data_IF_793544910444
#
_entry.id   IF_793544910444
#
_cell.length_a   1.000
_cell.length_b   1.000
_cell.length_c   1.000
_cell.angle_alpha   90.00
_cell.angle_beta   90.00
_cell.angle_gamma   90.00
#
_symmetry.space_group_name_H-M   'P 1'
#
loop_
_entity.id
_entity.type
_entity.pdbx_description
1 polymer ?
#
# COMPACT_ATOMS: atom_id res chain seq x y z
N UNK A 1 -0.04 11.20 -3.45
CA UNK A 1 -1.36 10.82 -4.02
C UNK A 1 -1.67 9.42 -4.05
N UNK A 2 -1.72 8.59 -4.91
CA UNK A 2 -2.41 7.29 -5.50
C UNK A 2 -1.24 6.36 -5.01
N UNK A 3 0.43 6.99 -5.35
CA UNK A 3 1.58 6.11 -4.83
C UNK A 3 2.02 5.73 -3.49
N UNK A 4 2.78 6.34 -2.38
CA UNK A 4 3.55 6.00 -1.62
C UNK A 4 2.56 5.88 -0.58
N UNK A 5 1.98 7.33 -0.57
CA UNK A 5 0.84 7.21 0.31
C UNK A 5 -0.66 6.55 0.72
N UNK A 6 -1.48 6.23 -0.64
CA UNK A 6 -2.40 5.79 -0.48
C UNK A 6 -2.14 4.16 -0.86
N UNK A 7 -1.19 3.75 -1.30
CA UNK A 7 -0.64 2.63 -1.81
C UNK A 7 -0.63 1.71 0.02
N UNK A 8 0.31 2.33 1.11
CA UNK A 8 0.53 2.22 2.22
C UNK A 8 -0.74 2.16 2.93
N UNK A 9 -1.84 3.20 3.03
CA UNK A 9 -2.57 3.41 3.97
C UNK A 9 -3.66 2.68 3.60
N UNK A 10 -3.94 2.42 2.50
CA UNK A 10 -5.02 1.38 2.03
C UNK A 10 -4.52 -0.06 2.31
N UNK A 11 -3.08 -0.57 2.14
CA UNK A 11 -3.16 -1.74 2.61
C UNK A 11 -2.72 -2.08 4.07
N UNK A 12 -2.35 -1.02 5.15
CA UNK A 12 -2.63 -1.17 6.47
C UNK A 12 -3.70 -1.05 6.85
N UNK A 13 -4.69 -0.08 6.08
CA UNK A 13 -6.16 0.27 6.83
C UNK A 13 -7.11 -1.68 6.88
N UNK A 14 -6.80 -1.97 4.99
CA UNK A 14 -7.03 -3.67 4.85
C UNK A 14 -6.69 -4.37 6.05
N UNK A 15 -5.06 -4.23 5.97
CA UNK A 15 -4.40 -5.41 7.09
C UNK A 15 -5.18 -5.70 8.32
N UNK A 16 -5.15 -4.27 8.91
CA UNK A 16 -5.41 -4.26 10.26
C UNK A 16 -7.17 -4.57 10.59
N UNK A 17 -7.99 -4.63 9.51
CA UNK A 17 -9.08 -4.92 9.54
C UNK A 17 -9.25 -6.45 9.72
N UNK A 18 -8.46 -6.95 9.17
CA UNK A 18 -8.25 -8.66 8.60
C UNK A 18 -7.66 -9.21 9.85
N UNK A 19 -6.58 -8.27 10.58
CA UNK A 19 -6.72 -8.88 12.33
C UNK A 19 -7.39 -8.42 13.33
N UNK A 20 -8.15 -7.79 13.10
CA UNK A 20 -8.86 -7.48 14.30
C UNK A 20 -10.35 -8.82 13.92
N UNK A 21 -10.72 -9.21 12.49
CA UNK A 21 -11.48 -10.22 12.21
C UNK A 21 -10.99 -11.76 12.68
N UNK A 22 -9.22 -11.91 13.11
CA UNK A 22 -9.00 -13.31 13.59
C UNK A 22 -8.14 -13.91 12.45
N UNK A 23 -8.17 -13.03 11.04
CA UNK A 23 -7.02 -13.87 10.49
C UNK A 23 -5.70 -13.91 10.29
N UNK A 24 -4.84 -14.89 10.42
CA UNK A 24 -3.78 -14.68 10.65
C UNK A 24 -2.96 -13.58 10.27
N UNK A 25 -1.18 -13.30 10.55
CA UNK A 25 -0.33 -11.96 9.78
C UNK A 25 -0.12 -12.58 8.68
N UNK A 26 -0.13 -13.61 7.74
CA UNK A 26 0.20 -14.24 6.50
C UNK A 26 -1.06 -14.26 6.26
N UNK A 27 -1.83 -14.89 6.42
CA UNK A 27 -3.29 -14.42 5.50
C UNK A 27 -3.88 -12.99 5.20
N UNK A 28 -3.38 -11.96 6.62
CA UNK A 28 -3.69 -10.98 5.87
C UNK A 28 -2.73 -10.17 5.28
N UNK A 29 -1.59 -10.46 5.37
CA UNK A 29 -0.91 -10.11 4.52
C UNK A 29 -0.91 -10.15 3.26
N UNK A 30 -1.37 -11.68 2.71
CA UNK A 30 -1.63 -12.55 1.51
C UNK A 30 -2.58 -11.82 0.57
N UNK A 31 -3.73 -11.60 1.52
CA UNK A 31 -4.50 -10.57 0.71
C UNK A 31 -5.06 -9.74 0.52
N UNK A 32 -3.78 -8.89 1.26
CA UNK A 32 -3.70 -7.29 0.89
C UNK A 32 -2.43 -6.86 0.12
N UNK A 33 -1.00 -7.17 0.46
CA UNK A 33 0.21 -7.06 -0.19
C UNK A 33 0.88 -7.83 -1.13
N UNK A 34 0.80 -8.93 -0.85
CA UNK A 34 1.02 -9.98 -1.62
C UNK A 34 0.41 -10.19 -2.75
N UNK A 35 -0.73 -10.31 -3.05
CA UNK A 35 -1.66 -10.97 -4.12
C UNK A 35 -1.74 -9.22 -4.92
N UNK A 36 -1.66 -8.27 -4.14
CA UNK A 36 -2.31 -6.96 -5.17
C UNK A 36 -0.77 -6.89 -6.24
N UNK A 37 0.66 -6.90 -5.00
CA UNK A 37 1.69 -6.64 -5.98
C UNK A 37 2.63 -7.73 -6.33
N UNK A 38 1.95 -9.08 -6.46
CA UNK A 38 2.68 -10.31 -7.30
C UNK A 38 1.99 -10.60 -8.46
N UNK A 39 0.74 -10.34 -8.23
CA UNK A 39 -0.65 -10.43 -9.46
C UNK A 39 -1.22 -9.47 -10.21
N UNK A 40 -1.95 -8.56 -9.27
CA UNK A 40 -2.49 -7.77 -9.74
C UNK A 40 -1.89 -6.34 -10.26
N UNK A 41 -0.94 -5.96 -9.77
CA UNK A 41 -0.28 -4.72 -10.41
C UNK A 41 0.67 -5.17 -11.69
N UNK A 42 1.51 -6.59 -12.16
CA UNK A 42 1.86 -6.50 -12.67
C UNK A 42 0.69 -6.57 -13.85
N UNK A 43 -0.22 -7.18 -14.07
CA UNK A 43 -1.69 -7.28 -15.15
C UNK A 43 -1.78 -6.21 -15.42
N UNK A 44 -2.27 -5.28 -14.59
CA UNK A 44 -2.84 -4.04 -14.53
C UNK A 44 -1.25 -3.46 -15.40
N UNK A 45 -0.26 -3.43 -15.11
CA UNK A 45 1.41 -2.93 -16.14
C UNK A 45 1.37 -3.25 -17.54
N UNK A 46 1.08 -4.64 -17.43
CA UNK A 46 1.46 -5.49 -18.39
C UNK A 46 -0.08 -5.15 -19.61
N UNK A 47 -1.22 -4.84 -19.24
CA UNK A 47 -2.54 -5.07 -20.39
C UNK A 47 -3.49 -4.17 -19.59
N UNK A 48 -2.96 -3.52 -18.65
CA UNK A 48 -4.45 -2.35 -18.23
C UNK A 48 -5.22 -3.36 -16.97
N UNK A 49 -5.91 -1.85 -16.47
CA UNK A 49 -6.33 -2.28 -14.98
C UNK A 49 -8.04 -2.76 -15.82
N UNK A 50 -8.49 -2.55 -16.65
CA UNK A 50 -9.77 -2.67 -17.46
C UNK A 50 -9.60 -4.29 -18.30
N UNK A 51 -8.45 -4.85 -18.56
CA UNK A 51 -8.35 -6.61 -18.71
C UNK A 51 -8.13 -7.26 -17.69
N UNK A 52 -6.87 -6.48 -16.78
CA UNK A 52 -7.45 -7.18 -15.48
C UNK A 52 -8.99 -7.54 -14.81
N UNK A 53 -9.40 -6.73 -14.74
CA UNK A 53 -10.70 -6.81 -14.14
C UNK A 53 -11.74 -7.91 -15.12
N UNK A 54 -11.73 -7.66 -16.10
CA UNK A 54 -12.28 -8.64 -17.01
C UNK A 54 -12.05 -10.17 -16.90
N UNK A 55 -10.68 -10.46 -16.90
CA UNK A 55 -9.96 -11.68 -16.22
C UNK A 55 -9.72 -12.39 -15.36
N UNK A 56 -10.64 -11.38 -14.16
CA UNK A 56 -10.66 -12.01 -12.91
C UNK A 56 -11.82 -12.30 -12.94
N UNK A 57 -12.00 -13.95 -11.57
CA UNK A 57 -13.30 -14.55 -11.69
C UNK A 57 -14.50 -13.73 -10.80
N UNK A 58 -15.49 -14.06 -11.64
CA UNK A 58 -16.99 -13.21 -11.03
C UNK A 58 -17.27 -13.21 -9.84
N UNK A 59 -16.63 -13.42 -8.74
CA UNK A 59 -16.80 -12.55 -7.63
C UNK A 59 -15.80 -11.46 -7.63
N UNK A 60 -14.37 -11.74 -7.82
CA UNK A 60 -13.71 -10.80 -8.17
C UNK A 60 -13.92 -9.25 -8.70
N UNK A 61 -14.68 -9.53 -10.12
CA UNK A 61 -15.60 -8.70 -10.68
C UNK A 61 -16.49 -7.56 -10.25
N UNK A 62 -17.57 -8.29 -9.70
CA UNK A 62 -18.42 -7.99 -8.62
C UNK A 62 -17.91 -7.22 -7.76
N UNK A 63 -16.93 -7.46 -6.84
CA UNK A 63 -16.17 -7.00 -5.48
C UNK A 63 -15.49 -5.91 -6.39
N UNK A 64 -14.94 -5.77 -7.47
CA UNK A 64 -14.48 -4.10 -8.20
C UNK A 64 -15.89 -3.24 -8.07
N UNK A 65 -16.70 -3.61 -9.00
CA UNK A 65 -17.97 -3.04 -9.53
C UNK A 65 -18.65 -2.45 -8.83
N UNK A 66 -18.58 -2.87 -7.25
CA UNK A 66 -19.43 -2.54 -5.84
C UNK A 66 -19.13 -2.07 -5.26
N UNK A 67 -17.86 -2.06 -4.71
CA UNK A 67 -17.36 -1.40 -4.24
C UNK A 67 -15.90 -0.05 -4.75
N UNK A 68 -16.10 0.05 -6.00
CA UNK A 68 -15.02 1.41 -6.54
C UNK A 68 -15.67 2.32 -6.50
N UNK A 69 -17.07 2.90 -5.92
CA UNK A 69 -17.01 4.12 -5.78
C UNK A 69 -17.42 4.77 -4.65
N UNK A 70 -17.65 3.32 -3.80
CA UNK A 70 -17.41 3.75 -2.29
C UNK A 70 -15.92 4.01 -2.21
N UNK A 71 -14.78 3.39 -2.47
CA UNK A 71 -13.39 3.82 -2.66
C UNK A 71 -13.39 5.13 -2.66
N UNK A 72 -13.66 5.54 -4.13
CA UNK A 72 -13.74 6.84 -5.06
C UNK A 72 -14.23 7.76 -3.98
N UNK A 73 -15.35 7.77 -3.35
CA UNK A 73 -16.25 8.76 -2.47
C UNK A 73 -15.19 8.71 -1.14
N UNK A 74 -14.34 8.02 -0.75
CA UNK A 74 -13.57 8.26 0.61
C UNK A 74 -12.26 9.04 0.26
N UNK A 75 -11.68 8.52 -0.62
CA UNK A 75 -10.65 9.20 -0.96
C UNK A 75 -10.55 10.42 -1.87
N UNK A 76 -11.70 10.73 -2.72
CA UNK A 76 -11.85 12.32 -3.02
C UNK A 76 -11.53 13.23 -2.31
N UNK A 77 -11.99 13.61 -1.10
CA UNK A 77 -11.63 14.82 -0.39
C UNK A 77 -10.29 14.50 -0.41
N UNK A 78 -9.59 13.65 0.64
CA UNK A 78 -7.91 13.69 0.47
C UNK A 78 -7.01 14.41 -0.72
N UNK A 79 -7.76 13.85 -2.11
CA UNK A 79 -7.19 14.20 -3.31
C UNK A 79 -7.67 15.48 -3.54
N UNK A 80 -8.43 15.89 -3.04
CA UNK A 80 -9.15 17.37 -3.50
C UNK A 80 -7.90 18.37 -2.20
N UNK A 81 -7.68 17.74 -1.36
CA UNK A 81 -7.33 18.95 -0.20
C UNK A 81 -5.40 18.30 -0.53
N UNK A 82 -5.15 17.38 -0.57
CA UNK A 82 -3.62 17.34 -1.41
C UNK A 82 -3.16 18.05 -2.60
N UNK A 83 -4.31 18.26 -3.26
CA UNK A 83 -3.67 18.92 -4.44
C UNK A 83 -4.00 20.38 -4.07
N UNK A 84 -4.58 20.79 -3.33
CA UNK A 84 -4.81 22.08 -3.05
C UNK A 84 -3.18 22.72 -2.13
N UNK A 85 -2.82 21.62 -1.26
CA UNK A 85 -1.37 21.64 -0.84
C UNK A 85 -0.26 21.99 -1.46
N UNK A 86 -0.27 21.06 -2.61
CA UNK A 86 0.82 21.00 -3.51
C UNK A 86 0.56 22.69 -4.35
N UNK A 87 -0.72 22.49 -4.96
CA UNK A 87 -0.69 23.63 -5.73
C UNK A 87 -0.38 25.31 -5.07
N UNK A 88 -0.43 25.42 -3.87
CA UNK A 88 -0.17 26.53 -3.31
C UNK A 88 1.06 26.31 -2.45
N UNK A 89 1.92 25.39 -3.14
CA UNK A 89 3.27 24.97 -2.38
C UNK A 89 3.67 24.75 -1.47
N UNK A 90 2.15 24.75 -0.19
CA UNK A 90 2.43 23.99 1.31
C UNK A 90 3.19 22.62 1.60
N UNK A 91 3.15 21.93 0.24
CA UNK A 91 3.55 20.73 0.90
C UNK A 91 5.26 20.69 0.54
N UNK A 92 5.53 21.43 -0.75
CA UNK A 92 7.34 22.40 -0.88
C UNK A 92 7.70 22.30 0.31
N UNK A 93 7.02 23.41 0.96
CA UNK A 93 7.27 24.09 1.76
C UNK A 93 7.99 23.60 3.45
N UNK A 94 6.68 22.69 3.67
CA UNK A 94 6.79 21.54 4.20
C UNK A 94 8.00 20.32 4.59
N UNK A 95 8.36 19.91 3.50
CA UNK A 95 9.46 19.49 3.37
C UNK A 95 10.78 20.15 3.17
N UNK A 96 10.94 21.37 2.64
CA UNK A 96 11.90 21.98 3.03
C UNK A 96 11.98 22.38 4.43
N UNK A 97 11.20 22.70 5.21
CA UNK A 97 11.31 22.94 6.19
C UNK A 97 11.76 21.83 7.78
N UNK A 98 10.93 20.90 6.95
CA UNK A 98 11.41 19.23 7.56
C UNK A 98 12.86 18.79 7.41
N UNK A 99 13.32 18.93 6.26
CA UNK A 99 14.49 18.87 5.98
C UNK A 99 15.78 19.60 6.49
N UNK A 100 15.30 20.67 6.62
CA UNK A 100 16.78 22.01 7.40
C UNK A 100 16.87 21.74 8.67
N UNK A 101 16.06 20.97 9.49
CA UNK A 101 16.38 20.44 10.67
C UNK A 101 17.39 19.80 11.21
N UNK A 102 17.80 20.30 12.03
CA UNK A 102 19.68 19.43 12.52
C UNK A 102 19.24 18.03 12.67
N UNK A 103 17.65 17.57 13.34
CA UNK A 103 17.83 16.42 13.97
C UNK A 103 16.45 15.29 12.38
N UNK A 104 16.65 15.77 11.67
CA UNK A 104 15.44 16.04 10.10
C UNK A 104 15.87 14.06 10.39
N UNK A 105 17.14 13.58 10.43
CA UNK A 105 17.56 12.20 9.58
C UNK A 105 17.03 11.45 10.74
N UNK A 106 17.33 11.27 11.96
CA UNK A 106 17.07 10.98 12.95
C UNK A 106 15.51 10.97 13.55
N UNK A 107 14.98 12.03 13.34
CA UNK A 107 13.45 11.64 13.17
C UNK A 107 13.02 10.79 12.01
N UNK A 108 13.06 11.17 11.24
CA UNK A 108 13.01 10.05 9.40
C UNK A 108 13.33 8.62 10.16
N UNK A 109 14.19 8.42 10.30
CA UNK A 109 14.59 7.22 10.74
C UNK A 109 13.83 6.67 12.02
N UNK A 110 13.30 7.20 12.80
CA UNK A 110 12.72 6.74 13.91
C UNK A 110 11.25 6.45 13.01
N UNK A 111 10.95 6.97 12.55
CA UNK A 111 9.52 6.99 11.57
C UNK A 111 9.37 5.60 10.94
N UNK A 112 10.37 5.71 9.91
CA UNK A 112 10.88 4.28 9.30
C UNK A 112 10.86 2.98 10.18
N UNK A 113 11.76 3.54 11.03
CA UNK A 113 11.62 2.65 12.16
C UNK A 113 10.78 1.91 12.42
N UNK A 114 9.66 2.67 12.90
CA UNK A 114 8.42 2.46 13.72
C UNK A 114 7.71 1.62 11.93
N UNK A 115 7.49 1.95 10.91
CA UNK A 115 6.90 1.14 9.68
C UNK A 115 7.75 0.10 9.46
N UNK A 116 8.52 -0.44 9.86
CA UNK A 116 9.60 -1.03 9.46
C UNK A 116 9.21 -2.69 10.50
N UNK A 117 8.92 -2.06 11.81
CA UNK A 117 8.88 -3.03 13.48
C UNK A 117 7.27 -3.21 13.05
N UNK A 118 6.46 -2.80 12.57
CA UNK A 118 4.86 -3.20 12.15
C UNK A 118 4.84 -4.61 11.81
N UNK A 119 3.48 -5.29 12.63
CA UNK A 119 3.47 -6.63 12.30
C UNK A 119 3.40 -7.09 10.58
N UNK A 120 2.79 -5.70 10.18
CA UNK A 120 2.14 -5.86 8.93
C UNK A 120 3.99 -6.15 8.02
N UNK A 121 4.73 -5.50 8.38
CA UNK A 121 5.84 -5.27 7.29
C UNK A 121 6.66 -6.60 8.04
N UNK A 122 6.36 -6.83 9.01
CA UNK A 122 7.55 -7.50 9.60
C UNK A 122 6.93 -9.22 8.80
N UNK A 123 5.87 -9.27 8.70
CA UNK A 123 4.88 -10.56 7.86
C UNK A 123 5.64 -10.46 6.29
N UNK A 124 5.46 -9.62 6.17
CA UNK A 124 5.79 -9.38 4.52
C UNK A 124 7.21 -9.59 4.27
N UNK A 125 8.25 -9.36 4.99
CA UNK A 125 9.88 -9.94 5.22
C UNK A 125 9.72 -11.15 5.01
N UNK A 126 9.23 -11.95 6.00
CA UNK A 126 9.25 -12.95 5.99
C UNK A 126 8.11 -14.21 4.46
N UNK A 127 7.23 -13.77 4.43
CA UNK A 127 6.63 -14.01 2.91
C UNK A 127 7.52 -13.81 2.23
N UNK A 128 8.14 -12.77 1.64
CA UNK A 128 8.93 -12.39 0.61
C UNK A 128 10.10 -13.16 0.67
N UNK A 129 10.77 -13.67 1.92
CA UNK A 129 12.32 -14.60 2.04
C UNK A 129 11.06 -16.55 1.55
N UNK A 130 10.15 -16.48 1.68
CA UNK A 130 9.60 -17.66 1.35
C UNK A 130 9.42 -17.77 0.13
N UNK A 131 9.28 -16.93 -0.87
CA UNK A 131 9.22 -16.57 -2.62
C UNK A 131 9.84 -18.09 -3.36
N UNK A 132 9.53 -18.91 -3.86
CA UNK A 132 10.26 -19.77 -5.02
C UNK A 132 11.77 -19.25 -5.38
N UNK A 133 11.50 -17.91 -6.07
CA UNK A 133 12.78 -16.87 -6.98
C UNK A 133 14.21 -17.03 -5.78
N UNK A 134 13.54 -17.24 -4.39
CA UNK A 134 14.22 -16.73 -3.05
C UNK A 134 15.04 -18.08 -2.68
N UNK A 135 14.95 -18.99 -2.89
CA UNK A 135 15.49 -20.03 -2.91
C UNK A 135 16.69 -20.33 -2.99
N UNK A 136 17.09 -20.32 -4.08
CA UNK A 136 18.22 -20.03 -4.64
C UNK A 136 19.45 -19.64 -4.33
N UNK A 137 19.10 -18.22 -3.18
CA UNK A 137 20.44 -17.72 -2.58
C UNK A 137 20.64 -18.10 -1.31
N UNK A 138 20.31 -19.76 -1.26
CA UNK A 138 21.29 -20.52 0.22
C UNK A 138 21.82 -21.69 -0.47
N UNK A 139 22.90 -21.94 -1.80
CA UNK A 139 23.67 -22.64 -1.39
C UNK A 139 25.19 -21.65 -1.30
#
# INVERSE_FOLDING_TARGET
GVLLGAITGLMEAQYEVLRKMGHSPSEAFNETVEEATQSLYPMIGEKGADWMITNCSTTAQRGALDWKDKFKKAVEPVFKDLYKKVASGKEAQHVIEANSQPNYREKLNQELSAMHKSEMWQTGEKVRNLRPENWKKKI
#
